data_IF_051179244220
#
_entry.id   IF_051179244220
#
_cell.length_a   1.000
_cell.length_b   1.000
_cell.length_c   1.000
_cell.angle_alpha   90.00
_cell.angle_beta   90.00
_cell.angle_gamma   90.00
#
_symmetry.space_group_name_H-M   'P 1'
#
loop_
_entity.id
_entity.type
_entity.pdbx_description
1 polymer ?
#
# COMPACT_ATOMS: atom_id res chain seq x y z
N UNK A 1 -12.76 1.32 -1.71
CA UNK A 1 -13.71 1.99 -2.88
C UNK A 1 -15.54 2.02 -1.72
N UNK A 2 -15.57 0.52 -1.72
CA UNK A 2 -17.04 0.44 -1.14
C UNK A 2 -17.52 1.14 0.12
N UNK A 3 -16.37 1.41 0.98
CA UNK A 3 -16.70 2.93 2.35
C UNK A 3 -17.15 4.30 1.36
N UNK A 4 -16.29 4.06 0.35
CA UNK A 4 -15.78 5.93 -0.01
C UNK A 4 -17.41 6.06 -0.89
N UNK A 5 -17.96 4.82 -1.70
CA UNK A 5 -19.15 5.15 -2.54
C UNK A 5 -20.28 4.76 -1.40
N UNK A 6 -20.29 4.26 -0.47
CA UNK A 6 -21.29 4.39 0.73
C UNK A 6 -21.43 5.82 1.45
N UNK A 7 -20.10 6.52 1.55
CA UNK A 7 -20.03 7.44 2.42
C UNK A 7 -20.64 9.05 1.61
N UNK A 8 -20.55 8.51 0.28
CA UNK A 8 -21.41 10.02 -0.44
C UNK A 8 -23.11 9.37 -0.44
N UNK A 9 -23.41 8.28 -0.72
CA UNK A 9 -24.56 8.08 0.26
C UNK A 9 -25.70 8.13 1.30
N UNK A 10 -24.52 8.45 2.51
CA UNK A 10 -24.95 8.87 3.88
C UNK A 10 -24.89 10.56 3.84
N UNK A 11 -24.13 11.27 3.02
CA UNK A 11 -24.40 12.96 3.06
C UNK A 11 -25.41 13.20 1.74
N UNK A 12 -25.55 12.42 0.88
CA UNK A 12 -26.93 12.38 0.11
C UNK A 12 -28.52 12.15 1.41
N UNK A 13 -28.14 11.93 2.31
CA UNK A 13 -29.06 11.34 3.52
C UNK A 13 -29.78 10.39 2.46
N UNK A 14 -29.98 9.41 1.61
CA UNK A 14 -30.24 8.46 1.70
C UNK A 14 -30.75 7.60 2.78
N UNK A 15 -32.67 6.78 2.27
CA UNK A 15 -33.13 6.51 3.75
C UNK A 15 -32.38 5.25 3.62
N UNK A 16 -31.32 4.32 2.73
CA UNK A 16 -31.45 3.50 2.80
C UNK A 16 -29.72 3.03 2.61
N UNK A 17 -28.73 4.55 2.73
CA UNK A 17 -27.47 4.49 2.95
C UNK A 17 -26.83 3.14 3.19
N UNK A 18 -27.65 2.90 4.60
CA UNK A 18 -26.90 1.50 5.34
C UNK A 18 -26.97 0.18 4.72
N UNK A 19 -28.24 0.00 3.77
CA UNK A 19 -27.88 -1.06 3.09
C UNK A 19 -26.99 -1.05 1.84
N UNK A 20 -26.89 0.20 1.35
CA UNK A 20 -25.75 0.38 0.57
C UNK A 20 -24.55 -0.46 0.97
N UNK A 21 -23.69 0.18 2.22
CA UNK A 21 -22.71 -0.12 3.04
C UNK A 21 -22.46 -1.70 3.18
N UNK A 22 -23.65 -2.53 3.87
CA UNK A 22 -24.01 -3.71 3.93
C UNK A 22 -24.19 -4.60 2.65
N UNK A 23 -24.51 -4.32 2.00
CA UNK A 23 -23.97 -5.07 0.81
C UNK A 23 -22.81 -4.97 0.22
N UNK A 24 -22.35 -3.91 0.41
CA UNK A 24 -20.72 -3.45 -0.51
C UNK A 24 -19.87 -4.35 0.24
N UNK A 25 -20.03 -3.86 1.37
CA UNK A 25 -19.19 -4.91 2.22
C UNK A 25 -19.32 -6.48 2.38
N UNK A 26 -20.59 -6.87 2.65
CA UNK A 26 -20.70 -7.93 2.30
C UNK A 26 -20.46 -8.59 0.99
N UNK A 27 -20.40 -8.30 0.25
CA UNK A 27 -20.04 -8.90 -1.63
C UNK A 27 -18.46 -8.91 -1.15
N UNK A 28 -17.93 -7.29 -1.07
CA UNK A 28 -16.04 -7.25 -0.15
C UNK A 28 -15.87 -8.41 0.25
N UNK A 29 -16.31 -8.86 1.39
CA UNK A 29 -16.60 -9.68 2.58
C UNK A 29 -16.34 -11.05 1.95
N UNK A 30 -16.95 -11.58 1.00
CA UNK A 30 -17.21 -12.95 0.31
C UNK A 30 -16.34 -12.97 -0.33
N UNK A 31 -16.17 -12.11 -1.01
CA UNK A 31 -14.96 -12.45 -2.49
C UNK A 31 -13.70 -12.54 -1.65
N UNK A 32 -13.28 -11.63 -0.90
CA UNK A 32 -12.01 -12.08 0.00
C UNK A 32 -12.01 -13.29 0.93
N UNK A 33 -13.02 -13.77 1.48
CA UNK A 33 -13.25 -15.03 1.84
C UNK A 33 -12.51 -15.91 0.91
N UNK A 34 -13.29 -16.41 -0.52
CA UNK A 34 -13.19 -17.17 -1.41
C UNK A 34 -11.99 -16.70 -2.24
N UNK A 35 -11.79 -15.61 -2.27
CA UNK A 35 -10.05 -15.61 -2.69
C UNK A 35 -8.91 -16.01 -1.38
N UNK A 36 -8.89 -15.78 -0.51
CA UNK A 36 -8.29 -16.59 0.87
C UNK A 36 -8.56 -17.92 0.72
N UNK A 37 -9.75 -18.46 0.81
CA UNK A 37 -9.86 -20.19 0.63
C UNK A 37 -8.74 -20.50 -0.24
N UNK A 38 -9.42 -20.45 -1.49
CA UNK A 38 -8.58 -20.30 -2.92
C UNK A 38 -7.29 -20.31 -2.61
N UNK A 39 -6.21 -19.09 -2.46
CA UNK A 39 -5.07 -18.75 -1.97
C UNK A 39 -4.63 -19.88 -1.01
N UNK A 40 -5.10 -20.46 -0.05
CA UNK A 40 -4.54 -21.30 0.69
C UNK A 40 -4.83 -22.55 0.34
N UNK A 41 -5.53 -22.84 -0.55
CA UNK A 41 -5.29 -24.52 -1.33
C UNK A 41 -4.85 -24.84 -2.22
N UNK A 42 -4.41 -23.30 -3.11
CA UNK A 42 -3.31 -23.42 -4.39
C UNK A 42 -2.04 -23.58 -3.53
N UNK A 43 -1.80 -22.51 -2.56
CA UNK A 43 -0.68 -21.77 -1.92
C UNK A 43 0.26 -23.50 -1.65
N UNK A 44 -0.65 -24.67 -1.15
CA UNK A 44 -0.06 -25.95 -0.36
C UNK A 44 0.77 -26.39 -1.81
N UNK A 45 -0.03 -26.02 -3.49
CA UNK A 45 0.50 -27.09 -4.05
C UNK A 45 1.61 -26.02 -4.68
N UNK A 46 2.04 -24.93 -4.44
CA UNK A 46 2.73 -23.96 -5.39
C UNK A 46 4.81 -24.75 -4.97
N UNK A 47 5.43 -24.71 -5.90
CA UNK A 47 7.14 -25.00 -5.61
C UNK A 47 7.30 -24.00 -5.12
N UNK A 48 8.52 -24.04 -3.61
CA UNK A 48 8.81 -23.27 -2.82
C UNK A 48 9.77 -22.25 -3.99
N UNK A 49 10.42 -22.80 -4.80
CA UNK A 49 11.14 -22.23 -5.89
C UNK A 49 10.81 -20.20 -6.32
N UNK A 50 9.44 -19.89 -6.26
CA UNK A 50 8.66 -19.07 -6.72
C UNK A 50 8.65 -18.03 -6.30
N UNK A 51 8.95 -18.41 -4.69
CA UNK A 51 9.14 -17.46 -3.48
C UNK A 51 8.09 -16.47 -3.75
N UNK A 52 6.72 -16.74 -3.40
CA UNK A 52 5.84 -16.41 -3.41
C UNK A 52 5.29 -15.14 -2.61
N UNK A 53 6.29 -14.90 -0.98
CA UNK A 53 6.69 -13.82 -0.16
C UNK A 53 6.69 -12.90 -0.82
N UNK A 54 7.70 -12.66 -1.60
CA UNK A 54 7.37 -11.20 -2.42
C UNK A 54 6.73 -10.77 -2.86
N UNK A 55 5.80 -11.31 -3.41
CA UNK A 55 4.18 -11.13 -4.12
C UNK A 55 3.49 -9.74 -3.44
N UNK A 56 3.77 -10.48 -1.88
CA UNK A 56 3.20 -8.70 -1.41
C UNK A 56 4.16 -7.43 -1.45
N UNK A 57 4.90 -7.53 -1.23
CA UNK A 57 5.93 -6.47 -1.29
C UNK A 57 6.20 -5.57 -2.89
N UNK A 58 5.80 -6.41 -3.87
CA UNK A 58 5.51 -5.96 -5.12
C UNK A 58 4.65 -5.61 -5.82
N UNK A 59 3.53 -5.92 -5.37
CA UNK A 59 2.10 -5.32 -5.38
C UNK A 59 2.17 -3.93 -4.87
N UNK A 60 2.43 -3.95 -3.34
CA UNK A 60 2.54 -2.57 -3.20
C UNK A 60 4.00 -1.70 -3.82
N UNK A 61 4.84 -1.96 -4.36
CA UNK A 61 5.68 -1.53 -5.66
C UNK A 61 5.02 -0.97 -6.86
N UNK A 62 4.36 -1.84 -6.90
CA UNK A 62 3.47 -2.12 -8.53
C UNK A 62 2.33 -0.85 -8.31
N UNK A 63 1.85 -1.16 -7.07
CA UNK A 63 0.55 0.41 -6.57
C UNK A 63 0.96 1.74 -7.04
N UNK A 64 2.51 1.97 -6.18
CA UNK A 64 3.38 2.88 -6.11
C UNK A 64 4.42 3.81 -6.87
N UNK A 65 4.80 2.72 -7.68
CA UNK A 65 5.41 3.22 -8.98
C UNK A 65 4.62 4.10 -9.67
N UNK A 66 3.54 4.14 -10.35
CA UNK A 66 2.73 5.03 -11.32
C UNK A 66 2.53 6.10 -10.54
N UNK A 67 2.40 6.41 -9.36
CA UNK A 67 2.75 7.86 -8.77
C UNK A 67 3.72 8.02 -8.68
N UNK A 68 5.21 8.15 -8.78
CA UNK A 68 6.35 8.36 -8.92
C UNK A 68 6.48 9.11 -9.81
N UNK A 69 5.95 10.46 -9.95
CA UNK A 69 5.73 11.23 -11.16
C UNK A 69 6.99 12.61 -11.29
N UNK A 70 7.28 13.02 -9.89
CA UNK A 70 8.73 14.07 -9.91
C UNK A 70 9.71 13.02 -9.02
N UNK A 71 10.69 14.08 -9.65
CA UNK A 71 12.28 14.52 -9.04
C UNK A 71 12.59 14.09 -7.45
N UNK A 72 11.35 14.88 -7.12
CA UNK A 72 11.21 14.80 -5.65
C UNK A 72 10.91 13.15 -4.82
N UNK A 73 9.55 12.88 -5.83
CA UNK A 73 9.13 11.26 -5.18
C UNK A 73 10.28 10.38 -5.47
N UNK A 74 10.62 10.42 -6.97
CA UNK A 74 11.63 9.40 -7.21
C UNK A 74 12.94 9.38 -6.42
N UNK A 75 13.56 10.68 -5.83
CA UNK A 75 14.56 10.82 -4.36
C UNK A 75 14.17 10.77 -3.41
N UNK A 76 12.56 10.76 -2.84
CA UNK A 76 12.57 10.25 -1.49
C UNK A 76 12.22 8.64 -1.86
N UNK A 77 11.72 7.80 -3.16
CA UNK A 77 11.73 6.37 -2.39
C UNK A 77 13.25 5.85 -2.87
N UNK A 78 14.17 6.53 -3.38
CA UNK A 78 15.49 6.03 -3.36
C UNK A 78 16.34 6.20 -2.35
N UNK A 79 15.94 7.39 -1.71
CA UNK A 79 16.90 7.55 -0.46
C UNK A 79 16.45 6.81 0.77
N UNK A 80 15.14 7.07 0.80
CA UNK A 80 14.27 5.77 1.99
C UNK A 80 14.84 4.14 1.78
N UNK A 81 14.86 3.70 -0.15
CA UNK A 81 14.63 2.52 -0.12
C UNK A 81 16.79 2.08 0.48
N UNK A 82 17.84 3.24 0.28
CA UNK A 82 18.80 2.67 0.52
C UNK A 82 19.18 2.45 1.98
N UNK A 83 18.56 3.66 3.14
CA UNK A 83 18.37 3.61 4.22
C UNK A 83 17.86 2.55 5.05
N UNK A 84 16.70 1.95 4.42
CA UNK A 84 16.01 0.68 4.62
C UNK A 84 17.16 -0.47 4.48
N UNK A 85 18.10 -1.04 3.36
CA UNK A 85 18.63 -1.87 3.20
C UNK A 85 20.26 -1.61 3.99
N UNK A 86 20.63 -0.26 4.40
CA UNK A 86 21.45 -0.27 5.24
C UNK A 86 21.17 -0.30 6.70
N UNK A 87 20.50 0.14 6.62
CA UNK A 87 19.57 0.48 8.41
C UNK A 87 18.86 -0.72 9.05
N UNK A 88 19.29 -2.16 8.16
CA UNK A 88 18.72 -3.47 8.82
C UNK A 88 19.11 -3.53 10.44
N UNK A 89 20.42 -3.43 10.68
CA UNK A 89 20.98 -4.05 11.83
C UNK A 89 19.97 -2.96 12.98
N UNK A 90 19.40 -1.78 13.10
CA UNK A 90 18.77 -1.49 13.81
C UNK A 90 17.44 -2.28 14.30
N UNK A 91 17.62 -2.44 16.13
CA UNK A 91 16.61 -2.84 16.90
C UNK A 91 14.97 -2.20 16.40
N UNK A 92 14.05 -3.42 16.49
CA UNK A 92 12.35 -3.19 16.78
C UNK A 92 12.02 -2.56 15.45
N UNK A 93 12.87 -2.70 14.46
CA UNK A 93 12.26 -2.33 13.17
C UNK A 93 12.51 -0.59 13.18
N UNK A 94 13.17 0.02 13.57
CA UNK A 94 13.54 1.51 13.82
C UNK A 94 13.81 1.62 12.20
N UNK A 95 14.64 0.79 11.69
CA UNK A 95 15.08 0.93 10.24
C UNK A 95 13.86 1.64 9.54
N UNK A 96 13.06 1.38 9.34
CA UNK A 96 11.47 1.73 8.41
C UNK A 96 11.32 3.16 9.01
N UNK A 97 11.27 3.49 9.77
CA UNK A 97 10.59 4.77 10.32
C UNK A 97 11.69 5.67 9.81
N UNK A 98 13.43 5.59 10.41
CA UNK A 98 14.40 6.15 9.60
C UNK A 98 14.93 6.03 8.21
N UNK A 99 14.04 5.72 7.59
CA UNK A 99 14.24 5.56 6.28
C UNK A 99 12.83 6.79 5.45
N UNK A 100 12.02 6.10 6.44
CA UNK A 100 10.78 7.19 5.99
C UNK A 100 11.11 8.59 6.07
N UNK A 101 11.58 8.83 7.22
CA UNK A 101 11.64 10.32 7.38
C UNK A 101 12.79 10.80 6.88
N UNK A 102 14.00 10.32 6.38
CA UNK A 102 14.85 10.34 5.62
C UNK A 102 14.64 10.78 4.42
N UNK A 103 13.89 9.63 3.99
CA UNK A 103 13.40 10.00 2.27
C UNK A 103 12.56 11.33 1.90
N UNK A 104 11.41 11.74 3.35
CA UNK A 104 10.51 12.76 3.53
C UNK A 104 11.23 14.01 3.18
N UNK A 105 12.41 13.51 3.63
CA UNK A 105 13.40 14.57 4.26
C UNK A 105 14.13 14.97 3.14
N UNK A 106 14.53 14.61 2.50
CA UNK A 106 15.40 14.68 0.81
C UNK A 106 14.84 14.90 -0.14
N UNK A 107 13.43 14.51 -0.17
CA UNK A 107 12.25 14.74 -1.21
C UNK A 107 11.47 16.21 -1.08
N UNK A 108 11.32 16.34 0.13
CA UNK A 108 10.94 17.92 0.60
C UNK A 108 12.02 18.63 0.27
N UNK A 109 13.21 18.85 0.19
CA UNK A 109 14.38 19.63 -0.29
C UNK A 109 14.22 19.79 -1.45
N UNK A 110 14.19 18.79 -2.27
CA UNK A 110 14.28 18.94 -3.84
C UNK A 110 13.20 19.52 -4.36
N UNK A 111 12.01 19.43 -3.97
CA UNK A 111 10.36 19.55 -4.10
C UNK A 111 10.84 21.34 -3.74
N UNK A 112 11.18 21.60 -2.67
CA UNK A 112 11.66 23.08 -2.32
C UNK A 112 12.24 24.19 -3.68
N UNK A 113 13.58 23.04 -3.87
CA UNK A 113 14.47 23.63 -5.03
C UNK A 113 13.71 24.18 -6.19
N UNK A 114 12.37 23.23 -6.34
CA UNK A 114 11.78 23.78 -7.89
C UNK A 114 10.75 24.50 -8.28
N UNK A 115 10.73 25.36 -6.62
CA UNK A 115 9.80 25.99 -6.58
C UNK A 115 10.31 28.10 -6.30
N UNK A 116 11.53 28.17 -6.18
CA UNK A 116 12.52 28.87 -6.53
C UNK A 116 13.01 29.44 -7.91
#
# INVERSE_FOLDING_TARGET
EAFAVSFQEFENKNKFAHYHLLGGGLTLWVFWQISTVIGVFLGANIPPYLNLEFAIPLTFIAVILPTLKSLAQISTAVTASIIAIFGQDLPYGLWIIVASISGMFVGGLISQSKFK
#
